data_IF_319333281211
#
_entry.id   IF_319333281211
#
_cell.length_a   1.000
_cell.length_b   1.000
_cell.length_c   1.000
_cell.angle_alpha   90.00
_cell.angle_beta   90.00
_cell.angle_gamma   90.00
#
_symmetry.space_group_name_H-M   'P 1'
#
loop_
_entity.id
_entity.type
_entity.pdbx_description
1 polymer ?
#
# COMPACT_ATOMS: atom_id res chain seq x y z
N UNK A 1 12.52 13.93 13.68
CA UNK A 1 13.08 12.75 12.55
C UNK A 1 11.60 11.87 12.67
N UNK A 2 11.45 11.71 11.15
CA UNK A 2 9.68 11.42 10.43
C UNK A 2 10.17 10.22 9.54
N UNK A 3 9.87 8.64 10.50
CA UNK A 3 9.83 7.56 9.34
C UNK A 3 8.97 6.84 8.79
N UNK A 4 9.19 7.36 7.50
CA UNK A 4 7.73 6.82 6.93
C UNK A 4 7.55 5.71 5.88
N UNK A 5 6.96 4.81 6.16
CA UNK A 5 6.97 3.67 5.10
C UNK A 5 6.01 3.41 4.17
N UNK A 6 6.23 3.04 3.05
CA UNK A 6 5.39 2.47 2.12
C UNK A 6 5.60 1.55 1.19
N UNK A 7 4.88 1.49 -0.28
CA UNK A 7 4.66 0.73 -1.09
C UNK A 7 5.09 1.18 -2.00
N UNK A 8 6.24 0.84 -3.11
CA UNK A 8 6.76 1.06 -4.15
C UNK A 8 6.07 0.37 -5.42
N UNK A 9 5.67 1.14 -6.54
CA UNK A 9 4.89 0.08 -7.58
C UNK A 9 5.28 0.94 -8.46
N UNK A 10 5.23 0.28 -10.00
CA UNK A 10 4.98 0.86 -11.15
C UNK A 10 3.50 0.24 -11.61
N UNK A 11 2.98 2.02 -11.85
CA UNK A 11 1.77 1.80 -13.07
C UNK A 11 1.37 1.09 -14.20
N UNK A 12 0.32 0.19 -14.12
CA UNK A 12 0.10 -0.39 -15.55
C UNK A 12 0.32 0.11 -16.61
N UNK A 13 0.17 1.54 -16.74
CA UNK A 13 0.37 2.06 -18.06
C UNK A 13 1.93 2.59 -18.22
N UNK A 14 2.84 2.51 -17.02
CA UNK A 14 4.08 2.79 -16.75
C UNK A 14 5.10 1.51 -17.37
N UNK A 15 4.15 0.43 -16.84
CA UNK A 15 5.06 -0.91 -17.53
C UNK A 15 5.13 -0.95 -18.74
N UNK A 16 3.83 -0.93 -19.16
CA UNK A 16 3.78 -1.38 -20.67
C UNK A 16 5.15 -0.90 -21.29
N UNK A 17 5.70 0.37 -21.26
CA UNK A 17 7.40 0.66 -21.36
C UNK A 17 8.35 -0.07 -21.10
N UNK A 18 8.00 -1.47 -20.11
CA UNK A 18 8.74 -2.20 -19.18
C UNK A 18 8.91 -3.44 -19.69
N UNK A 19 7.64 -3.60 -20.50
CA UNK A 19 7.39 -5.51 -20.46
C UNK A 19 8.71 -6.46 -21.54
N UNK A 20 9.36 -6.07 -22.47
CA UNK A 20 10.32 -6.64 -23.03
C UNK A 20 11.34 -7.24 -21.43
N UNK A 21 11.74 -6.58 -20.31
CA UNK A 21 12.69 -6.43 -19.81
C UNK A 21 11.80 -7.37 -18.17
N UNK A 22 11.33 -7.32 -17.85
CA UNK A 22 10.38 -7.30 -16.68
C UNK A 22 9.55 -8.43 -16.90
N UNK A 23 8.69 -9.32 -16.14
CA UNK A 23 7.69 -10.33 -16.09
C UNK A 23 6.63 -9.71 -15.88
N UNK A 24 6.15 -8.40 -14.73
CA UNK A 24 5.36 -7.56 -14.15
C UNK A 24 5.66 -6.62 -13.48
N UNK A 25 4.51 -5.83 -12.96
CA UNK A 25 4.99 -4.45 -12.50
C UNK A 25 5.62 -4.88 -11.08
N UNK A 26 5.51 -5.74 -10.39
CA UNK A 26 6.26 -5.95 -9.21
C UNK A 26 7.44 -6.43 -9.37
N UNK A 27 7.49 -7.16 -10.06
CA UNK A 27 9.42 -7.73 -10.44
C UNK A 27 10.03 -6.16 -10.28
N UNK A 28 9.03 -5.52 -11.46
CA UNK A 28 9.65 -4.53 -12.20
C UNK A 28 10.56 -3.57 -11.10
N UNK A 29 9.13 -3.39 -10.41
CA UNK A 29 9.69 -2.04 -9.28
C UNK A 29 10.63 -2.65 -8.16
N UNK A 30 10.40 -4.07 -7.54
CA UNK A 30 11.85 -4.84 -6.90
C UNK A 30 12.72 -4.69 -7.65
N UNK A 31 12.86 -5.06 -8.70
CA UNK A 31 14.02 -5.42 -9.46
C UNK A 31 14.93 -4.02 -9.60
N UNK A 32 14.31 -2.90 -9.99
CA UNK A 32 14.45 -1.50 -10.01
C UNK A 32 15.45 -1.25 -9.16
N UNK A 33 14.80 -1.47 -7.76
CA UNK A 33 15.18 -0.49 -6.38
C UNK A 33 16.58 -1.30 -6.36
N UNK A 34 17.21 -2.67 -6.59
CA UNK A 34 18.08 -3.39 -6.57
C UNK A 34 19.64 -3.22 -7.39
N UNK A 35 19.23 -2.00 -7.84
CA UNK A 35 20.39 -1.79 -8.98
C UNK A 35 21.46 -1.05 -8.40
N UNK A 36 22.85 -1.60 -8.82
CA UNK A 36 23.81 -0.88 -7.83
C UNK A 36 23.93 0.51 -8.33
N UNK A 37 23.79 0.67 -9.29
CA UNK A 37 23.94 2.01 -10.62
C UNK A 37 22.51 2.93 -10.01
N UNK A 38 22.47 3.63 -9.12
CA UNK A 38 21.21 4.95 -9.21
C UNK A 38 20.88 5.33 -10.20
N UNK A 39 21.48 5.80 -11.17
CA UNK A 39 21.14 6.37 -12.53
C UNK A 39 20.23 5.35 -13.34
N UNK A 40 20.19 4.08 -13.52
CA UNK A 40 19.45 3.26 -14.06
C UNK A 40 17.97 3.26 -13.42
N UNK A 41 18.29 3.11 -12.06
CA UNK A 41 16.94 3.16 -11.25
C UNK A 41 15.98 4.45 -11.48
N UNK A 42 16.66 5.88 -11.84
CA UNK A 42 16.32 7.09 -12.02
C UNK A 42 15.51 7.02 -13.46
N UNK A 43 15.93 6.40 -14.30
CA UNK A 43 15.48 6.46 -15.41
C UNK A 43 13.78 5.23 -15.68
N UNK A 44 13.50 4.60 -14.06
CA UNK A 44 12.14 4.02 -14.25
C UNK A 44 11.14 4.45 -13.60
N UNK A 45 10.08 4.71 -14.00
CA UNK A 45 8.97 5.47 -13.02
C UNK A 45 8.21 4.98 -11.87
N UNK A 46 8.49 4.76 -10.66
CA UNK A 46 8.73 4.44 -9.88
C UNK A 46 7.98 5.09 -9.14
N UNK A 47 6.92 5.07 -8.56
CA UNK A 47 6.04 5.52 -7.44
C UNK A 47 5.60 5.12 -5.99
N UNK A 48 4.83 6.00 -5.31
CA UNK A 48 5.45 5.68 -3.96
C UNK A 48 4.03 5.62 -3.35
N UNK A 49 3.51 4.61 -2.42
CA UNK A 49 2.21 5.19 -1.56
C UNK A 49 2.76 4.85 0.20
N UNK A 50 2.19 6.32 0.59
CA UNK A 50 2.87 6.00 2.00
C UNK A 50 1.54 5.11 2.54
N UNK A 51 1.61 4.15 3.50
CA UNK A 51 0.42 3.63 4.83
C UNK A 51 0.80 3.47 6.22
N UNK A 52 2.10 3.85 6.22
CA UNK A 52 2.53 3.51 7.94
C UNK A 52 3.37 4.32 8.23
N UNK A 53 4.33 4.56 9.47
CA UNK A 53 5.19 5.11 10.02
C UNK A 53 5.93 4.37 10.64
N UNK A 54 7.03 4.81 10.82
CA UNK A 54 7.94 3.97 12.48
C UNK A 54 8.22 5.01 13.42
N UNK A 55 9.56 5.16 13.62
CA UNK A 55 9.88 6.23 14.83
C UNK A 55 8.98 8.08 14.33
N UNK A 56 8.49 8.31 15.09
CA UNK A 56 8.53 9.78 14.57
C UNK A 56 8.40 10.55 16.17
N UNK A 57 9.55 11.85 15.69
CA UNK A 57 9.72 12.59 16.87
C UNK A 57 8.87 13.83 16.92
N UNK A 58 7.65 14.49 17.42
CA UNK A 58 7.17 15.65 17.01
C UNK A 58 6.23 15.78 16.15
N UNK A 59 4.93 14.87 15.86
CA UNK A 59 4.04 14.37 14.91
C UNK A 59 3.22 14.35 16.18
N UNK A 60 2.15 15.20 15.82
CA UNK A 60 0.46 15.31 16.73
C UNK A 60 -0.46 14.56 15.63
N UNK A 61 -0.02 13.53 15.67
CA UNK A 61 -1.57 12.28 15.43
C UNK A 61 -1.90 11.09 16.34
N UNK A 62 -3.29 11.09 16.70
CA UNK A 62 -3.87 10.38 17.34
C UNK A 62 -4.31 8.78 16.92
N UNK A 63 -4.13 8.74 15.43
CA UNK A 63 -5.21 8.36 14.56
C UNK A 63 -4.15 7.69 13.30
N UNK A 64 -4.62 6.74 12.64
CA UNK A 64 -4.18 5.53 11.60
C UNK A 64 -4.30 7.08 9.90
N UNK A 65 -6.04 7.31 10.68
CA UNK A 65 -5.84 8.75 9.50
C UNK A 65 -5.56 9.92 9.50
N UNK A 66 -5.42 10.35 10.80
CA UNK A 66 -4.72 11.69 10.63
C UNK A 66 -3.13 11.56 9.92
N UNK A 67 -2.67 10.87 10.45
CA UNK A 67 -1.81 10.13 10.08
C UNK A 67 -1.28 10.33 8.11
N UNK A 68 -1.89 9.09 7.80
CA UNK A 68 -2.44 9.60 6.20
C UNK A 68 -2.28 11.07 5.56
N UNK A 69 -3.68 11.43 6.55
CA UNK A 69 -3.28 13.15 5.75
C UNK A 69 -2.42 14.22 6.35
N UNK A 70 -1.70 14.23 7.51
CA UNK A 70 -0.90 14.90 7.32
C UNK A 70 0.50 14.03 6.28
N UNK A 71 0.27 13.04 6.25
CA UNK A 71 1.88 12.46 5.00
C UNK A 71 1.13 13.15 3.68
N UNK A 72 -0.43 13.58 3.56
CA UNK A 72 -0.42 13.74 2.12
C UNK A 72 -0.56 15.44 2.03
N UNK A 73 -0.54 16.23 3.46
CA UNK A 73 -0.21 17.16 3.55
C UNK A 73 1.33 17.65 2.87
N UNK A 74 2.04 16.36 3.23
CA UNK A 74 3.60 16.95 3.28
C UNK A 74 4.10 16.57 2.15
N UNK A 75 2.77 16.15 0.98
CA UNK A 75 3.14 16.23 -0.26
C UNK A 75 3.40 14.46 -0.77
N UNK A 76 3.36 13.63 0.28
CA UNK A 76 3.67 12.10 -0.32
C UNK A 76 2.16 12.08 -0.55
N UNK A 77 2.60 11.04 -1.49
CA UNK A 77 1.20 10.23 -1.73
C UNK A 77 0.52 8.78 -1.34
N UNK A 78 -0.78 9.27 -1.01
CA UNK A 78 -1.65 8.19 0.27
C UNK A 78 -2.60 7.49 -1.23
N UNK A 79 -2.88 6.38 -0.58
CA UNK A 79 -3.83 5.36 -1.88
C UNK A 79 -5.11 6.29 -1.51
N UNK A 80 -5.98 6.60 -3.25
CA UNK A 80 -7.24 7.43 -2.60
C UNK A 80 -8.85 6.60 -2.35
N UNK A 81 -8.25 4.81 -1.92
CA UNK A 81 -9.12 4.54 -1.89
C UNK A 81 -9.28 3.81 -0.45
N UNK A 82 -8.27 4.46 0.68
CA UNK A 82 -7.88 4.80 1.85
C UNK A 82 -8.74 5.30 2.33
N UNK A 83 -9.43 4.47 3.29
CA UNK A 83 -11.34 5.26 4.06
C UNK A 83 -10.97 4.35 5.18
N UNK A 84 -12.01 5.19 6.49
CA UNK A 84 -12.03 4.71 7.90
C UNK A 84 -13.49 4.19 7.19
N UNK A 85 -13.50 2.91 8.26
CA UNK A 85 -14.59 2.41 8.55
C UNK A 85 -15.23 2.08 9.65
N UNK A 86 -16.82 1.96 10.15
CA UNK A 86 -16.69 1.86 11.80
C UNK A 86 -17.14 0.67 12.12
N UNK A 87 -17.53 -0.42 11.38
CA UNK A 87 -18.39 -1.80 11.57
C UNK A 87 -17.78 -2.69 10.51
N UNK A 88 -18.40 -3.93 10.56
CA UNK A 88 -17.81 -5.12 10.09
C UNK A 88 -18.50 -5.00 8.61
N UNK A 89 -19.76 -4.70 8.51
CA UNK A 89 -20.66 -4.80 7.41
C UNK A 89 -19.66 -3.32 6.67
N UNK A 90 -19.54 -2.53 7.20
CA UNK A 90 -18.57 -1.74 6.21
C UNK A 90 -17.28 -1.83 5.61
N UNK A 91 -16.84 -2.61 6.11
CA UNK A 91 -15.45 -3.51 5.72
C UNK A 91 -15.78 -4.38 4.62
N UNK A 92 -16.89 -5.30 4.99
CA UNK A 92 -17.00 -6.15 3.64
C UNK A 92 -17.51 -5.42 2.64
N UNK A 93 -18.53 -4.62 2.95
CA UNK A 93 -18.99 -3.45 1.86
C UNK A 93 -17.73 -2.84 0.77
N UNK A 94 -16.72 -2.28 1.31
CA UNK A 94 -15.94 -1.68 0.92
C UNK A 94 -14.52 -3.03 0.25
N UNK A 95 -14.61 -4.05 1.10
CA UNK A 95 -13.77 -4.91 0.28
C UNK A 95 -14.50 -5.37 -0.86
N UNK A 96 -15.81 -5.44 -1.23
CA UNK A 96 -16.37 -5.88 -2.54
C UNK A 96 -16.57 -4.89 -3.11
N UNK A 97 -16.38 -3.86 -3.05
CA UNK A 97 -16.33 -2.94 -3.90
C UNK A 97 -14.97 -2.01 -4.65
N UNK A 98 -14.04 -2.37 -3.58
CA UNK A 98 -12.84 -2.22 -4.27
C UNK A 98 -12.10 -3.46 -4.92
N UNK A 99 -12.45 -4.78 -4.57
CA UNK A 99 -12.53 -5.99 -5.78
C UNK A 99 -12.78 -5.93 -6.91
N UNK A 100 -14.10 -5.15 -7.11
CA UNK A 100 -14.89 -4.85 -8.24
C UNK A 100 -13.98 -3.80 -9.29
N UNK A 101 -13.52 -2.86 -8.42
CA UNK A 101 -12.66 -2.06 -9.25
C UNK A 101 -11.50 -2.70 -9.87
N UNK A 102 -10.88 -3.31 -8.98
CA UNK A 102 -9.42 -3.98 -9.14
C UNK A 102 -9.09 -3.99 -10.46
N UNK A 103 -9.45 -4.50 -11.37
CA UNK A 103 -9.90 -4.30 -13.04
C UNK A 103 -9.70 -2.98 -14.06
N UNK A 104 -10.17 -1.93 -12.81
CA UNK A 104 -9.90 -0.53 -13.77
C UNK A 104 -8.72 0.22 -13.02
N UNK A 105 -8.14 -0.13 -12.10
CA UNK A 105 -7.02 0.58 -11.14
C UNK A 105 -5.79 0.52 -12.00
N UNK A 106 -4.90 1.77 -12.27
CA UNK A 106 -3.87 1.46 -12.61
C UNK A 106 -2.48 1.13 -12.10
N UNK A 107 -2.82 0.20 -11.25
CA UNK A 107 -2.39 -0.52 -10.24
C UNK A 107 -2.54 -1.94 -9.76
N UNK A 108 -2.11 -2.41 -9.53
CA UNK A 108 -2.14 -3.91 -9.45
C UNK A 108 -2.35 -3.84 -7.71
N UNK A 109 -3.06 -4.34 -7.22
CA UNK A 109 -3.91 -4.86 -5.76
C UNK A 109 -4.31 -6.37 -5.41
N UNK A 110 -3.64 -6.76 -4.53
CA UNK A 110 -4.56 -8.83 -4.43
C UNK A 110 -5.35 -8.49 -3.05
N UNK A 111 -5.83 -7.54 -2.39
CA UNK A 111 -6.53 -7.41 -0.95
C UNK A 111 -6.54 -5.93 -0.40
N UNK A 112 -6.60 -5.98 0.32
CA UNK A 112 -6.85 -4.55 1.45
C UNK A 112 -6.13 -4.99 2.89
N UNK A 113 -5.60 -4.09 3.58
CA UNK A 113 -5.11 -4.08 4.82
C UNK A 113 -5.67 -3.19 5.74
N UNK A 114 -6.86 -3.79 6.70
CA UNK A 114 -7.49 -3.36 7.75
C UNK A 114 -6.66 -2.78 8.90
N UNK A 115 -6.55 -2.00 9.13
CA UNK A 115 -5.56 -1.31 10.60
C UNK A 115 -6.25 -0.65 11.69
N UNK A 116 -6.34 -1.00 12.78
CA UNK A 116 -6.89 -0.20 13.94
C UNK A 116 -6.48 1.46 13.69
N UNK A 117 -7.77 1.99 13.68
CA UNK A 117 -7.71 3.14 13.67
C UNK A 117 -6.51 3.93 14.60
N UNK A 118 -6.90 4.04 16.10
CA UNK A 118 -6.44 4.71 17.21
C UNK A 118 -4.82 4.05 17.80
N UNK A 119 -3.98 5.28 17.56
CA UNK A 119 -2.83 4.52 17.46
C UNK A 119 -2.51 4.03 18.84
N UNK A 120 -2.99 4.32 19.83
CA UNK A 120 -2.65 4.13 21.18
C UNK A 120 -3.48 2.61 21.92
N UNK A 121 -4.26 2.17 20.42
CA UNK A 121 -4.56 0.93 20.65
C UNK A 121 -3.79 -0.14 19.82
N UNK A 122 -3.11 0.57 18.57
CA UNK A 122 -2.08 0.28 18.19
C UNK A 122 -0.85 -0.47 18.93
N UNK A 123 -0.99 0.54 19.73
CA UNK A 123 0.19 -0.14 20.80
C UNK A 123 0.04 -0.74 21.69
N UNK A 124 -1.30 -0.75 22.25
CA UNK A 124 -1.78 -1.80 23.77
C UNK A 124 -1.53 -3.35 22.79
N UNK A 125 -1.79 -3.52 21.96
CA UNK A 125 -2.54 -4.91 21.04
C UNK A 125 -0.66 -4.86 20.54
N UNK A 126 0.37 -4.49 20.31
CA UNK A 126 1.80 -4.88 19.98
C UNK A 126 1.67 -5.29 18.83
N UNK A 127 2.90 -6.04 18.79
CA UNK A 127 3.37 -6.91 17.50
C UNK A 127 3.68 -8.70 17.83
N UNK A 128 3.82 -9.48 17.06
CA UNK A 128 4.46 -10.72 16.86
C UNK A 128 5.61 -10.32 16.36
N UNK A 129 6.43 -11.40 15.99
CA UNK A 129 7.87 -11.20 15.98
C UNK A 129 7.67 -11.31 14.05
N UNK A 130 6.73 -11.24 13.44
CA UNK A 130 6.31 -11.42 12.18
C UNK A 130 5.85 -10.55 11.46
N UNK A 131 4.54 -9.83 12.47
CA UNK A 131 3.07 -8.74 12.23
C UNK A 131 2.36 -7.91 13.00
N UNK A 132 1.95 -7.48 13.06
CA UNK A 132 1.07 -6.10 14.00
C UNK A 132 0.23 -6.82 14.28
N UNK A 133 -0.32 -6.67 15.40
CA UNK A 133 -1.48 -7.63 15.89
C UNK A 133 -2.77 -6.77 15.76
N UNK A 134 -2.58 -5.58 15.14
CA UNK A 134 -3.51 -4.41 15.18
C UNK A 134 -3.93 -4.14 13.38
N UNK A 135 -2.46 -4.96 12.58
CA UNK A 135 -3.58 -4.88 11.19
C UNK A 135 -3.84 -6.57 10.81
N UNK A 136 -4.91 -6.41 9.50
CA UNK A 136 -4.96 -7.75 9.10
C UNK A 136 -5.11 -7.45 7.39
N UNK A 137 -4.52 -8.30 6.83
CA UNK A 137 -4.80 -8.26 5.50
C UNK A 137 -6.20 -9.39 4.65
N UNK A 138 -7.04 -9.03 3.78
CA UNK A 138 -7.83 -9.47 3.50
C UNK A 138 -7.63 -9.35 2.10
N UNK A 139 -7.43 -10.72 1.69
CA UNK A 139 -7.05 -10.51 0.15
C UNK A 139 -8.60 -10.89 -0.57
N UNK A 140 -8.15 -10.62 -1.89
CA UNK A 140 -9.53 -11.14 -3.04
C UNK A 140 -9.21 -12.44 -3.40
N UNK A 141 -10.33 -12.53 -3.94
CA UNK A 141 -10.51 -13.87 -4.41
C UNK A 141 -9.62 -14.60 -5.55
N UNK A 142 -9.23 -15.55 -5.63
CA UNK A 142 -8.17 -15.57 -6.38
C UNK A 142 -8.98 -15.28 -8.20
N UNK A 143 -8.26 -14.95 -9.37
CA UNK A 143 -8.38 -14.64 -10.55
C UNK A 143 -8.31 -16.25 -11.18
N UNK A 144 -9.59 -17.19 -11.02
CA UNK A 144 -9.45 -18.73 -11.87
C UNK A 144 -9.46 -18.79 -12.99
N UNK A 145 -8.18 -18.66 -14.20
CA UNK A 145 -8.25 -18.86 -15.85
C UNK A 145 -8.46 -20.65 -15.95
N UNK A 146 -9.49 -20.54 -16.51
CA UNK A 146 -9.30 -22.45 -17.29
C UNK A 146 -9.11 -22.12 -18.56
N UNK A 147 -8.00 -23.06 -18.78
CA UNK A 147 -7.25 -23.43 -20.18
C UNK A 147 -8.39 -24.21 -20.76
N UNK A 148 -8.77 -24.94 -21.71
CA UNK A 148 -9.12 -25.61 -22.14
C UNK A 148 -7.50 -26.55 -23.37
#
# INVERSE_FOLDING_TARGET
>A
MFELRGEIYISKNDFLKLKEKFANPRNAAAGSLRQKDSKNTAKIPLKFFAHSFGHVTGGNFSTQKEFLDLAKISGFQVNPLSKETKNIKEIQDNHKAIENLRSKLNYDIDGLVFKVNEINLQKRLGNTSNSPRWAIAYKFSSIKASTK
#
